data_IF_983449776973
#
_entry.id   IF_983449776973
#
_cell.length_a   1.000
_cell.length_b   1.000
_cell.length_c   1.000
_cell.angle_alpha   90.00
_cell.angle_beta   90.00
_cell.angle_gamma   90.00
#
_symmetry.space_group_name_H-M   'P 1'
#
loop_
_entity.id
_entity.type
_entity.pdbx_description
1 polymer ?
#
# COMPACT_ATOMS: atom_id res chain seq x y z
N UNK A 1 -1.79 3.77 4.41
CA UNK A 1 -0.65 2.81 4.95
C UNK A 1 0.75 2.55 3.97
N UNK A 2 1.74 2.97 4.34
CA UNK A 2 2.69 2.16 3.60
C UNK A 2 3.93 1.24 4.19
N UNK A 3 4.00 0.33 3.44
CA UNK A 3 5.31 -0.72 3.80
C UNK A 3 6.10 -0.68 3.08
N UNK A 4 7.12 -0.56 4.14
CA UNK A 4 8.78 -0.44 3.76
C UNK A 4 9.18 -2.14 2.98
N UNK A 5 10.98 -1.24 2.42
CA UNK A 5 11.32 -2.81 1.60
C UNK A 5 12.04 -3.53 3.14
N UNK A 6 12.97 -4.54 2.71
CA UNK A 6 13.87 -5.05 3.74
C UNK A 6 14.85 -4.23 4.35
N UNK A 7 15.28 -3.28 3.64
CA UNK A 7 16.83 -2.54 4.14
C UNK A 7 15.62 -1.88 5.38
N UNK A 8 14.80 -1.17 6.03
CA UNK A 8 14.03 -0.47 6.31
C UNK A 8 13.82 -1.23 7.74
N UNK A 9 14.15 -2.01 7.37
CA UNK A 9 13.89 -3.30 9.61
C UNK A 9 14.45 -2.48 10.54
N UNK A 10 13.78 -2.72 11.29
CA UNK A 10 14.45 -2.55 12.25
C UNK A 10 13.10 -2.09 13.64
N UNK A 11 13.80 -1.41 14.68
CA UNK A 11 13.21 -0.40 15.84
C UNK A 11 12.87 0.65 16.15
N UNK A 12 14.31 1.25 15.47
CA UNK A 12 14.23 2.78 15.90
C UNK A 12 13.06 3.82 15.14
N UNK A 13 11.79 3.36 14.37
CA UNK A 13 11.05 3.96 14.38
C UNK A 13 11.25 5.33 13.63
N UNK A 14 12.37 5.07 12.61
CA UNK A 14 12.87 6.25 11.77
C UNK A 14 13.52 5.88 10.26
N UNK A 15 13.74 4.28 10.03
CA UNK A 15 14.58 3.99 9.41
C UNK A 15 13.36 4.25 7.96
N UNK A 16 12.13 3.28 8.30
CA UNK A 16 10.97 3.40 7.26
C UNK A 16 10.60 4.23 6.63
N UNK A 17 11.31 5.46 7.22
CA UNK A 17 10.94 6.84 6.68
C UNK A 17 11.98 7.25 5.33
N UNK A 18 13.17 6.68 5.40
CA UNK A 18 14.03 6.80 4.69
C UNK A 18 13.62 6.32 3.19
N UNK A 19 14.10 7.18 2.26
CA UNK A 19 13.89 6.89 0.77
C UNK A 19 12.74 7.13 0.31
N UNK A 20 11.15 7.09 1.01
CA UNK A 20 10.12 7.39 1.04
C UNK A 20 9.25 8.76 1.28
N UNK A 21 10.42 9.94 0.81
CA UNK A 21 9.76 11.24 1.19
C UNK A 21 9.13 11.70 0.17
N UNK A 22 9.49 11.14 -1.08
CA UNK A 22 8.81 11.50 -2.47
C UNK A 22 7.54 11.32 -2.46
N UNK A 23 7.11 10.26 -2.43
CA UNK A 23 5.58 9.42 -2.19
C UNK A 23 5.20 10.27 -1.04
N UNK A 24 5.45 10.29 0.48
CA UNK A 24 4.97 11.00 1.48
C UNK A 24 4.31 12.26 1.08
N UNK A 25 5.75 13.35 0.13
CA UNK A 25 5.49 14.53 -0.12
C UNK A 25 4.45 15.04 -0.82
N UNK A 26 4.21 13.66 -1.77
CA UNK A 26 3.01 13.68 -3.05
C UNK A 26 1.64 13.76 -2.20
N UNK A 27 1.87 12.85 -1.03
CA UNK A 27 0.24 12.24 -0.63
C UNK A 27 0.08 14.20 0.54
N UNK A 28 1.50 14.61 0.98
CA UNK A 28 0.94 15.98 1.88
C UNK A 28 0.52 17.10 1.00
N UNK A 29 1.33 17.14 -0.32
CA UNK A 29 0.90 17.89 -1.17
C UNK A 29 -0.77 17.79 -1.55
N UNK A 30 -1.35 17.06 -1.53
CA UNK A 30 -2.96 16.72 -1.65
C UNK A 30 -3.89 16.52 -0.47
N UNK A 31 -3.39 17.09 0.70
CA UNK A 31 -3.85 17.07 2.07
C UNK A 31 -5.00 18.39 1.92
N UNK A 32 -4.98 19.40 1.13
CA UNK A 32 -6.18 20.17 1.04
C UNK A 32 -7.37 19.36 0.12
N UNK A 33 -7.28 18.76 -0.73
CA UNK A 33 -7.93 17.87 -1.96
C UNK A 33 -8.44 16.81 -1.11
N UNK A 34 -7.58 15.87 -0.99
CA UNK A 34 -8.06 14.50 -0.42
C UNK A 34 -7.15 13.99 1.08
N UNK A 35 -7.89 14.48 2.09
CA UNK A 35 -7.63 15.26 3.51
C UNK A 35 -7.53 13.16 3.91
N UNK A 36 -5.94 12.74 4.74
CA UNK A 36 -5.60 11.34 4.58
C UNK A 36 -4.80 11.37 6.07
N UNK A 37 -5.11 10.13 6.52
CA UNK A 37 -3.69 9.46 7.45
C UNK A 37 -3.04 8.63 6.73
N UNK A 38 -1.55 9.15 6.65
CA UNK A 38 -0.29 8.21 6.46
C UNK A 38 -0.23 7.44 7.69
N UNK A 39 -0.43 6.35 7.14
CA UNK A 39 0.80 5.25 8.73
C UNK A 39 2.20 4.69 7.82
N UNK A 40 3.23 4.96 8.08
CA UNK A 40 4.43 3.95 7.69
C UNK A 40 4.91 3.38 8.88
N UNK A 41 4.11 1.73 9.20
CA UNK A 41 4.83 1.23 10.55
C UNK A 41 6.35 0.76 10.72
N UNK A 42 6.98 0.01 10.74
CA UNK A 42 8.36 -0.53 11.03
C UNK A 42 7.85 -1.87 11.08
N UNK A 43 8.37 -2.84 10.04
CA UNK A 43 9.27 -4.49 10.41
C UNK A 43 10.08 -4.45 11.14
N UNK A 44 10.30 -5.27 11.76
CA UNK A 44 10.98 -5.49 12.73
C UNK A 44 11.96 -5.90 12.02
N UNK A 45 13.26 -6.21 12.43
CA UNK A 45 14.51 -7.71 11.96
C UNK A 45 14.01 -8.48 11.59
N UNK A 46 13.60 -9.05 12.62
CA UNK A 46 13.13 -10.47 12.83
C UNK A 46 12.36 -10.73 11.94
N UNK A 47 11.43 -10.03 11.57
CA UNK A 47 9.97 -10.37 10.67
C UNK A 47 9.97 -10.29 9.32
N UNK A 48 9.13 -10.72 9.10
CA UNK A 48 8.32 -10.48 7.62
C UNK A 48 6.88 -9.51 7.32
N UNK A 49 6.90 -9.17 6.56
CA UNK A 49 5.39 -8.53 6.42
C UNK A 49 4.52 -9.35 6.33
N UNK A 50 4.76 -10.26 5.66
CA UNK A 50 3.60 -11.37 5.54
C UNK A 50 3.18 -12.11 6.31
N UNK A 51 4.36 -12.31 7.25
CA UNK A 51 3.91 -13.05 8.92
C UNK A 51 3.19 -11.78 9.94
N UNK A 52 2.59 -10.76 9.63
CA UNK A 52 2.26 -9.48 10.14
C UNK A 52 0.97 -8.81 9.65
N UNK A 53 -0.04 -9.68 8.89
CA UNK A 53 -0.61 -9.63 8.12
C UNK A 53 -1.80 -8.98 9.53
N UNK A 54 -2.09 -9.49 10.51
CA UNK A 54 -2.67 -9.42 11.49
C UNK A 54 -2.71 -8.24 12.10
N UNK A 55 -1.28 -7.90 12.62
CA UNK A 55 -0.88 -6.73 13.31
C UNK A 55 -0.67 -5.50 12.41
N UNK A 56 -1.06 -5.61 11.05
CA UNK A 56 -1.30 -4.19 10.40
C UNK A 56 -2.65 -4.25 10.18
N UNK A 57 -3.56 -5.00 9.95
CA UNK A 57 -4.74 -5.03 9.97
C UNK A 57 -5.43 -4.64 11.60
N UNK A 58 -4.56 -4.74 12.31
CA UNK A 58 -4.74 -4.24 14.06
C UNK A 58 -5.05 -2.77 14.12
N UNK A 59 -3.78 -2.34 13.24
CA UNK A 59 -2.73 -0.75 13.53
C UNK A 59 -3.90 -0.03 12.83
N UNK A 60 -4.57 -0.98 11.52
CA UNK A 60 -5.86 -0.01 11.00
C UNK A 60 -6.93 0.32 11.34
N UNK A 61 -7.41 -0.91 12.46
CA UNK A 61 -8.35 -0.82 13.12
C UNK A 61 -8.40 0.01 14.53
N UNK A 62 -7.03 0.28 14.98
CA UNK A 62 -6.74 0.58 15.86
C UNK A 62 -7.37 2.70 15.83
N UNK A 63 -6.67 2.58 14.69
CA UNK A 63 -7.17 4.33 13.85
C UNK A 63 -8.50 4.62 13.58
N UNK A 64 -9.26 3.48 13.03
CA UNK A 64 -10.78 3.57 12.74
C UNK A 64 -11.15 3.81 14.24
N UNK A 65 -10.69 3.36 15.10
CA UNK A 65 -11.55 3.33 16.62
C UNK A 65 -10.66 5.05 17.02
N UNK A 66 -9.86 5.27 17.11
CA UNK A 66 -9.83 6.85 16.88
C UNK A 66 -9.80 7.80 16.46
N UNK A 67 -9.91 7.60 14.83
CA UNK A 67 -10.42 8.58 14.17
C UNK A 67 -11.58 8.55 13.30
N UNK A 68 -12.11 9.93 12.69
CA UNK A 68 -13.26 9.36 11.78
C UNK A 68 -12.76 9.33 10.66
N UNK A 69 -12.03 7.75 10.33
CA UNK A 69 -11.74 7.22 9.03
C UNK A 69 -13.21 6.58 8.01
N UNK A 70 -12.79 7.18 6.75
CA UNK A 70 -14.11 6.81 6.02
C UNK A 70 -13.67 4.72 5.35
N UNK A 71 -14.23 4.14 6.00
CA UNK A 71 -14.08 2.78 5.94
C UNK A 71 -13.63 2.09 4.71
N UNK A 72 -14.41 3.24 3.43
CA UNK A 72 -14.62 2.48 2.30
C UNK A 72 -13.69 2.99 1.45
N UNK A 73 -12.37 4.14 1.83
CA UNK A 73 -11.52 4.37 1.55
C UNK A 73 -10.19 3.98 2.16
N UNK A 74 -9.47 2.76 2.20
CA UNK A 74 -8.36 2.17 3.07
C UNK A 74 -7.71 1.77 1.78
N UNK A 75 -6.50 2.55 1.94
CA UNK A 75 -5.36 2.02 0.76
C UNK A 75 -4.01 2.26 1.59
N UNK A 76 -3.49 0.54 1.03
CA UNK A 76 -2.15 0.42 1.33
C UNK A 76 -0.90 0.64 -0.06
N UNK A 77 0.44 0.77 0.24
CA UNK A 77 1.28 1.06 -0.41
C UNK A 77 2.21 -0.05 -0.10
N UNK A 78 3.27 -0.13 -0.91
CA UNK A 78 4.46 -1.21 -0.70
C UNK A 78 5.29 -0.66 -1.74
N UNK A 79 6.48 -0.92 -1.41
CA UNK A 79 7.78 -1.19 -1.64
C UNK A 79 8.71 -2.70 -1.19
N UNK A 80 9.06 -3.18 -2.44
CA UNK A 80 10.03 -4.44 -2.77
C UNK A 80 9.37 -4.98 -1.76
N UNK A 81 9.87 -5.80 -0.17
CA UNK A 81 9.65 -6.58 0.54
C UNK A 81 7.91 -6.02 0.70
N UNK A 82 7.94 -4.78 0.90
CA UNK A 82 6.03 -4.37 1.72
C UNK A 82 5.34 -4.72 0.68
N UNK A 83 5.47 -4.99 -0.71
CA UNK A 83 4.89 -5.18 -1.39
C UNK A 83 3.93 -6.73 -1.36
N UNK A 84 5.01 -7.80 -0.69
CA UNK A 84 4.55 -8.99 -0.51
C UNK A 84 3.47 -8.84 0.80
N UNK A 85 3.87 -8.21 1.21
CA UNK A 85 2.76 -7.58 2.46
C UNK A 85 1.41 -6.96 2.54
N UNK A 86 1.37 -6.00 1.37
CA UNK A 86 0.03 -5.84 0.47
C UNK A 86 -0.51 -6.88 -0.05
N UNK A 87 -0.27 -7.59 -0.90
CA UNK A 87 -0.76 -8.32 -1.12
C UNK A 87 -1.55 -9.55 -0.30
N UNK A 88 -0.75 -9.60 0.82
CA UNK A 88 -1.07 -10.46 1.57
C UNK A 88 -2.02 -10.01 2.69
N UNK A 89 -1.57 -9.05 3.44
CA UNK A 89 -2.87 -8.28 4.01
C UNK A 89 -4.17 -8.15 3.72
N UNK A 90 -4.02 -7.76 2.42
CA UNK A 90 -5.72 -7.12 1.12
C UNK A 90 -6.06 -8.57 1.05
N UNK A 91 -5.40 -10.06 0.63
CA UNK A 91 -5.88 -11.25 0.30
C UNK A 91 -6.59 -11.86 1.99
N UNK A 92 -6.38 -11.47 2.87
CA UNK A 92 -6.64 -11.90 4.29
C UNK A 92 -7.92 -10.89 4.54
N UNK A 93 -8.28 -10.05 4.13
CA UNK A 93 -8.86 -8.85 4.75
C UNK A 93 -9.73 -8.11 3.37
N UNK A 94 -10.07 -8.46 2.22
CA UNK A 94 -10.22 -8.21 1.05
C UNK A 94 -11.45 -7.30 1.20
N UNK A 95 -12.43 -7.17 1.76
CA UNK A 95 -13.78 -6.20 2.20
C UNK A 95 -13.14 -4.74 2.89
N UNK A 96 -11.54 -4.94 3.25
CA UNK A 96 -11.05 -3.76 4.11
C UNK A 96 -10.27 -2.46 3.32
N UNK A 97 -9.61 -3.08 2.10
CA UNK A 97 -8.72 -2.20 1.14
C UNK A 97 -9.23 -2.11 0.10
N UNK A 98 -9.76 -0.81 0.11
CA UNK A 98 -9.54 -0.27 -1.38
C UNK A 98 -9.02 -0.42 -2.77
N UNK A 99 -7.80 0.09 -2.09
CA UNK A 99 -7.01 0.16 -3.48
C UNK A 99 -4.98 -0.40 -2.95
N UNK A 100 -4.56 -0.56 -3.47
CA UNK A 100 -3.12 -1.06 -3.49
C UNK A 100 -1.98 -0.56 -4.67
N UNK A 101 -1.12 0.21 -4.31
CA UNK A 101 0.19 0.44 -4.94
C UNK A 101 1.28 -0.38 -4.55
N UNK A 102 1.69 -1.45 -6.04
CA UNK A 102 2.57 -1.89 -5.53
C UNK A 102 4.26 -1.63 -6.56
N UNK A 103 5.40 -1.34 -5.46
CA UNK A 103 6.25 -0.84 -6.18
C UNK A 103 7.53 -1.78 -6.21
N UNK A 104 7.79 -2.36 -7.29
CA UNK A 104 9.57 -3.29 -7.37
C UNK A 104 9.43 -4.40 -6.21
N UNK A 105 7.99 -5.07 -6.11
CA UNK A 105 8.40 -5.83 -5.13
C UNK A 105 7.53 -7.64 -6.00
N UNK A 106 7.35 -8.69 -5.23
CA UNK A 106 6.81 -9.57 -5.40
C UNK A 106 5.21 -9.54 -5.28
N UNK A 107 4.32 -10.46 -5.91
CA UNK A 107 3.54 -10.93 -5.32
C UNK A 107 3.15 -12.62 -5.37
N UNK A 108 2.20 -13.30 -4.76
CA UNK A 108 1.82 -14.35 -4.85
C UNK A 108 0.61 -14.68 -5.70
N UNK A 109 0.53 -15.39 -6.56
CA UNK A 109 -0.88 -15.16 -7.70
C UNK A 109 -1.74 -16.02 -6.82
N UNK A 110 -1.83 -16.53 -5.78
CA UNK A 110 -2.95 -17.08 -4.96
C UNK A 110 -3.56 -16.31 -4.09
N UNK A 111 -2.77 -15.27 -4.18
CA UNK A 111 -3.90 -14.24 -3.22
C UNK A 111 -4.83 -13.58 -4.55
N UNK A 112 -4.50 -13.77 -5.76
CA UNK A 112 -5.28 -12.36 -6.81
C UNK A 112 -6.34 -12.99 -6.83
N UNK A 113 -7.08 -14.05 -6.47
CA UNK A 113 -8.46 -14.28 -6.67
C UNK A 113 -9.61 -13.47 -5.49
N UNK A 114 -8.52 -13.41 -3.87
CA UNK A 114 -9.36 -12.74 -3.00
C UNK A 114 -9.36 -11.41 -3.26
N UNK A 115 -8.54 -10.58 -3.71
CA UNK A 115 -8.25 -9.33 -4.32
C UNK A 115 -8.81 -9.39 -5.49
N UNK A 116 -8.89 -9.71 -6.41
CA UNK A 116 -9.95 -9.50 -7.62
C UNK A 116 -11.41 -10.07 -7.57
N UNK A 117 -12.04 -10.89 -6.63
CA UNK A 117 -13.40 -10.70 -5.90
C UNK A 117 -14.10 -9.25 -5.51
N UNK A 118 -13.42 -9.06 -4.57
CA UNK A 118 -13.90 -7.23 -4.23
C UNK A 118 -13.49 -5.81 -5.25
N UNK A 119 -12.97 -6.41 -6.61
CA UNK A 119 -12.68 -5.38 -7.77
C UNK A 119 -11.65 -4.77 -6.79
N UNK A 120 -10.61 -4.58 -5.89
CA UNK A 120 -9.61 -3.84 -4.84
C UNK A 120 -8.95 -3.27 -6.17
N UNK A 121 -8.77 -2.05 -6.34
CA UNK A 121 -7.26 -1.47 -7.10
C UNK A 121 -6.33 -1.75 -7.08
N UNK A 122 -5.57 -2.03 -8.22
CA UNK A 122 -4.27 -2.32 -7.52
C UNK A 122 -3.77 -1.91 -9.09
N UNK A 123 -2.49 -0.81 -8.53
CA UNK A 123 -1.57 -0.63 -9.56
C UNK A 123 -0.22 -1.08 -9.41
N UNK A 124 0.75 -1.89 -10.14
CA UNK A 124 1.84 -2.22 -9.46
C UNK A 124 3.05 -1.73 -11.25
N UNK A 125 4.06 -1.39 -10.50
CA UNK A 125 5.04 -0.67 -11.00
C UNK A 125 6.29 -1.88 -10.85
N UNK A 126 7.12 -1.29 -12.24
CA UNK A 126 8.00 -2.21 -12.10
C UNK A 126 9.36 -1.89 -12.91
N UNK A 127 10.07 -2.02 -12.54
CA UNK A 127 11.61 -1.59 -13.55
C UNK A 127 12.11 -2.54 -14.28
N UNK A 128 11.92 -1.77 -15.78
CA UNK A 128 12.40 -2.81 -16.66
C UNK A 128 13.73 -3.94 -16.10
N UNK A 129 14.85 -2.49 -15.29
CA UNK A 129 15.97 -3.67 -15.76
C UNK A 129 16.12 -3.91 -14.19
N UNK A 130 15.65 -4.37 -13.27
CA UNK A 130 15.25 -5.36 -12.07
C UNK A 130 15.47 -6.31 -12.26
N UNK A 131 15.77 -7.27 -11.01
CA UNK A 131 16.15 -8.72 -11.51
C UNK A 131 14.70 -9.16 -11.81
N UNK A 132 15.20 -10.44 -12.83
CA UNK A 132 14.32 -10.86 -13.42
C UNK A 132 13.44 -11.82 -12.27
N UNK A 133 13.34 -12.15 -11.57
CA UNK A 133 12.61 -13.05 -10.20
C UNK A 133 11.55 -11.67 -9.92
N UNK A 134 11.96 -10.56 -9.47
CA UNK A 134 10.81 -10.04 -9.37
C UNK A 134 9.79 -8.91 -10.18
N UNK A 135 10.23 -8.86 -12.07
CA UNK A 135 9.88 -9.21 -13.08
C UNK A 135 8.53 -9.67 -13.35
N UNK A 136 9.24 -11.17 -13.12
CA UNK A 136 8.50 -12.21 -13.54
C UNK A 136 7.51 -12.18 -12.56
N UNK A 137 7.46 -12.30 -11.09
CA UNK A 137 6.31 -12.46 -10.41
C UNK A 137 5.31 -10.99 -10.49
N UNK A 138 5.92 -9.31 -10.13
CA UNK A 138 4.82 -8.67 -10.88
C UNK A 138 4.12 -9.32 -11.70
N UNK A 139 4.46 -9.59 -13.07
CA UNK A 139 4.14 -9.89 -14.18
C UNK A 139 2.94 -10.86 -13.92
N UNK A 140 2.81 -12.08 -13.28
CA UNK A 140 2.63 -13.29 -12.67
C UNK A 140 1.43 -12.67 -12.32
N UNK A 141 1.29 -11.96 -11.05
CA UNK A 141 0.07 -11.53 -9.89
C UNK A 141 -0.39 -10.42 -10.95
N UNK A 142 0.02 -9.68 -11.88
CA UNK A 142 -1.35 -8.84 -12.63
C UNK A 142 -1.90 -9.83 -13.60
N UNK A 143 -1.41 -10.75 -14.30
CA UNK A 143 -2.27 -11.54 -14.91
C UNK A 143 -2.87 -12.53 -14.55
N UNK A 144 -2.38 -13.21 -12.98
CA UNK A 144 -3.50 -13.60 -12.16
C UNK A 144 -4.37 -12.74 -12.05
N UNK A 145 -4.55 -11.23 -11.35
CA UNK A 145 -5.41 -10.52 -10.85
C UNK A 145 -6.51 -10.46 -12.21
N UNK A 146 -5.73 -10.15 -13.51
CA UNK A 146 -6.79 -10.26 -14.80
C UNK A 146 -7.71 -11.21 -15.14
N UNK A 147 -6.55 -12.58 -14.98
CA UNK A 147 -7.67 -14.01 -15.08
C UNK A 147 -8.80 -14.05 -14.31
N UNK A 148 -8.76 -13.62 -13.20
CA UNK A 148 -9.88 -13.62 -11.85
C UNK A 148 -10.43 -12.79 -12.40
N UNK A 149 -10.77 -11.65 -13.01
CA UNK A 149 -11.36 -10.65 -13.53
C UNK A 149 -11.26 -9.33 -12.88
N UNK A 150 -10.26 -9.36 -12.00
CA UNK A 150 -10.37 -7.83 -11.90
C UNK A 150 -9.95 -6.75 -12.78
N UNK A 151 -10.75 -6.09 -13.24
CA UNK A 151 -10.87 -4.79 -13.83
C UNK A 151 -10.52 -3.33 -13.25
N UNK A 152 -9.88 -2.95 -12.29
CA UNK A 152 -9.28 -2.19 -11.87
C UNK A 152 -8.03 -2.34 -11.41
N UNK A 153 -6.77 -2.60 -11.84
CA UNK A 153 -5.49 -3.00 -12.14
C UNK A 153 -4.65 -2.33 -13.49
N UNK A 154 -3.64 -1.89 -13.15
CA UNK A 154 -2.70 -1.27 -14.19
C UNK A 154 -1.61 -2.22 -13.65
N UNK A 155 -0.55 -2.26 -14.68
CA UNK A 155 0.64 -2.56 -14.75
C UNK A 155 1.64 -1.54 -15.45
N UNK A 156 2.68 -0.71 -15.09
CA UNK A 156 3.43 0.49 -15.49
C UNK A 156 4.70 -0.29 -15.25
N UNK A 157 5.58 -0.18 -16.26
CA UNK A 157 6.89 -0.62 -16.74
C UNK A 157 8.01 1.02 -16.80
N UNK A 158 8.86 1.31 -15.94
CA UNK A 158 9.19 1.95 -15.08
C UNK A 158 10.86 1.44 -16.40
N UNK A 159 10.81 2.35 -17.74
CA UNK A 159 11.75 1.93 -18.64
C UNK A 159 13.50 2.15 -18.07
N UNK A 160 14.60 2.24 -18.29
CA UNK A 160 15.82 1.96 -17.70
C UNK A 160 16.06 1.79 -16.42
N UNK A 161 14.67 1.60 -15.65
CA UNK A 161 15.15 1.69 -14.00
C UNK A 161 14.99 0.15 -13.51
N UNK A 162 16.21 0.02 -12.69
CA UNK A 162 15.99 -1.17 -11.85
C UNK A 162 15.28 -1.27 -10.83
N UNK A 163 15.80 -1.54 -9.85
CA UNK A 163 14.89 -2.05 -8.16
C UNK A 163 14.04 -0.85 -7.51
N UNK A 164 15.55 0.55 -7.99
CA UNK A 164 15.17 1.81 -7.39
C UNK A 164 14.11 2.70 -8.01
N UNK A 165 12.76 2.15 -7.66
CA UNK A 165 11.93 2.96 -8.84
C UNK A 165 11.07 3.97 -8.00
N UNK A 166 11.20 4.05 -6.68
CA UNK A 166 10.39 4.28 -5.48
C UNK A 166 9.79 6.01 -6.54
N UNK A 167 10.78 6.34 -6.44
CA UNK A 167 10.53 8.27 -7.04
C UNK A 167 9.97 8.08 -7.89
N UNK A 168 10.53 7.41 -9.12
CA UNK A 168 9.28 7.50 -10.25
C UNK A 168 8.15 7.09 -10.25
N UNK A 169 8.24 5.90 -9.23
CA UNK A 169 6.67 5.65 -9.32
C UNK A 169 5.69 6.45 -8.24
N UNK A 170 6.39 7.63 -7.34
CA UNK A 170 5.60 8.60 -6.87
C UNK A 170 5.62 9.66 -7.45
N UNK A 171 6.43 9.97 -8.33
CA UNK A 171 5.79 11.35 -9.34
C UNK A 171 5.19 10.57 -10.69
N UNK A 172 4.79 9.53 -10.70
CA UNK A 172 3.80 9.34 -12.30
C UNK A 172 2.69 10.18 -11.77
N UNK A 173 2.47 10.76 -13.00
CA UNK A 173 0.84 11.40 -13.03
C UNK A 173 -0.11 11.08 -12.59
N UNK A 174 -1.30 11.83 -12.12
CA UNK A 174 -2.61 10.76 -11.44
C UNK A 174 -2.44 9.87 -10.82
N UNK A 175 -1.17 9.51 -10.38
CA UNK A 175 -1.24 8.30 -9.26
C UNK A 175 -2.02 7.93 -8.22
N UNK A 176 -1.76 9.49 -7.36
CA UNK A 176 -3.19 9.34 -6.23
C UNK A 176 -4.20 9.89 -6.17
N UNK A 177 -4.66 10.42 -7.61
CA UNK A 177 -6.06 10.69 -8.07
C UNK A 177 -6.86 9.45 -8.70
N UNK A 178 -5.64 8.66 -9.02
CA UNK A 178 -6.47 7.44 -9.47
C UNK A 178 -6.35 6.75 -7.84
N UNK A 179 -5.84 6.09 -7.36
CA UNK A 179 -6.00 5.89 -5.80
C UNK A 179 -7.09 6.21 -5.40
N UNK A 180 -7.33 7.68 -4.39
CA UNK A 180 -8.36 8.24 -4.22
C UNK A 180 -9.79 8.32 -4.51
N UNK A 181 -10.07 7.65 -6.03
CA UNK A 181 -10.95 7.33 -6.61
C UNK A 181 -11.47 5.95 -6.37
N UNK A 182 -10.46 4.95 -5.56
CA UNK A 182 -10.85 3.66 -5.27
C UNK A 182 -11.89 3.89 -4.00
N UNK A 183 -12.91 2.95 -3.82
CA UNK A 183 -13.97 3.10 -2.57
C UNK A 183 -14.43 1.21 -2.97
N UNK A 184 -14.94 1.05 -1.67
CA UNK A 184 -14.70 -0.87 -1.63
C UNK A 184 -16.37 -0.78 -2.00
N UNK A 185 -17.23 0.54 -2.01
CA UNK A 185 -18.66 0.20 -3.05
C UNK A 185 -18.77 1.65 -3.48
N UNK A 186 -19.29 1.63 -4.27
CA UNK A 186 -19.62 2.77 -5.34
C UNK A 186 -21.28 3.45 -4.48
N UNK A 187 -21.91 3.00 -3.41
CA UNK A 187 -22.93 2.95 -3.32
C UNK A 187 -23.58 3.67 -2.19
N UNK A 188 -22.36 4.32 -1.37
CA UNK A 188 -22.94 4.72 0.00
C UNK A 188 -23.16 6.15 -0.46
N UNK A 189 -24.31 6.92 0.28
CA UNK A 189 -24.79 8.38 -0.35
C UNK A 189 -23.51 8.91 1.09
N UNK A 190 -23.37 10.37 0.27
CA UNK A 190 -22.55 11.56 0.71
C UNK A 190 -23.12 11.99 2.11
N UNK A 191 -22.55 11.91 3.02
CA UNK A 191 -22.84 13.01 4.36
C UNK A 191 -21.99 12.58 5.25
N UNK A 192 -20.37 12.83 5.52
CA UNK A 192 -19.73 12.76 6.54
C UNK A 192 -18.59 13.79 5.86
N UNK A 193 -18.20 14.50 6.54
CA UNK A 193 -16.77 14.99 6.48
C UNK A 193 -15.51 14.05 7.12
N UNK A 194 -15.16 12.91 6.26
CA UNK A 194 -14.44 12.01 6.71
C UNK A 194 -13.13 11.96 6.43
N UNK A 195 -12.41 11.73 6.78
CA UNK A 195 -10.41 12.31 6.75
C UNK A 195 -10.32 10.72 6.36
N UNK A 196 -9.87 10.95 5.19
CA UNK A 196 -9.40 9.34 4.24
C UNK A 196 -7.75 9.45 4.68
N UNK A 197 -7.29 9.56 5.19
CA UNK A 197 -5.89 9.22 5.24
C UNK A 197 -5.17 10.06 6.83
N UNK A 198 -4.18 9.72 7.81
CA UNK A 198 -3.53 10.47 8.57
C UNK A 198 -2.40 10.65 8.61
N UNK A 199 -1.16 11.56 8.63
CA UNK A 199 0.56 10.81 9.16
C UNK A 199 0.33 10.59 10.47
N UNK A 200 1.06 9.43 10.89
CA UNK A 200 1.41 8.91 12.33
C UNK A 200 2.81 9.06 11.70
N UNK A 201 3.68 9.81 12.13
CA UNK A 201 5.24 9.76 12.29
C UNK A 201 5.45 9.56 13.90
N UNK A 202 5.63 7.90 14.18
CA UNK A 202 5.37 7.91 15.78
C UNK A 202 6.27 8.02 16.34
N UNK A 203 7.02 8.85 17.07
CA UNK A 203 8.06 8.55 17.95
C UNK A 203 7.98 7.13 18.84
N UNK A 204 8.96 6.39 19.43
CA UNK A 204 9.55 5.03 20.04
C UNK A 204 8.22 5.10 21.23
N UNK A 205 7.00 5.56 21.62
CA UNK A 205 6.65 5.53 22.68
C UNK A 205 5.40 5.26 22.30
N UNK A 206 5.05 4.68 21.04
CA UNK A 206 3.60 3.95 21.08
C UNK A 206 4.08 2.27 21.45
N UNK A 207 5.15 2.32 21.95
CA UNK A 207 4.65 0.99 22.72
C UNK A 207 3.90 1.00 24.29
N UNK A 208 2.86 0.57 24.25
CA UNK A 208 1.94 1.03 24.90
C UNK A 208 2.45 0.78 26.41
N UNK A 209 2.56 1.83 26.91
CA UNK A 209 2.82 1.53 29.18
C UNK A 209 1.02 1.35 29.23
N UNK A 210 0.90 0.22 29.69
CA UNK A 210 -0.20 -0.53 30.41
C UNK A 210 0.06 0.16 31.57
#
# INVERSE_FOLDING_TARGET
MFLHGETRKGNDNEKQLYNSQDLFDKVIEQESTNPCILVAPQCSADSNWTDLSDMIDGVVNDIQNQYSVNSEKIYIAGYSEGTEGCYKVVSDNPDKYAGIIAIAGKGDATSAQAIAKNNTGVMIFAGSEDNTEINDSSKAIYKALVENGATNVEYKEIYGEGHNILKSAANTSGLLDWLFAKNLTDNKTKNTKTVDLAIFMGQSNMAGRG
#
